data_IF_874951549362
#
_entry.id   IF_874951549362
#
_cell.length_a   1.000
_cell.length_b   1.000
_cell.length_c   1.000
_cell.angle_alpha   90.00
_cell.angle_beta   90.00
_cell.angle_gamma   90.00
#
_symmetry.space_group_name_H-M   'P 1'
#
loop_
_entity.id
_entity.type
_entity.pdbx_description
1 polymer ?
#
# COMPACT_ATOMS: atom_id res chain seq x y z
N UNK A 1 -2.58 6.55 1.21
CA UNK A 1 -1.45 5.27 2.17
C UNK A 1 -2.22 3.87 1.30
N UNK A 2 -1.98 2.91 1.58
CA UNK A 2 -2.20 1.88 1.19
C UNK A 2 -2.44 0.71 2.27
N UNK A 3 -3.38 -0.19 1.69
CA UNK A 3 -3.43 -1.15 3.02
C UNK A 3 -2.34 -1.70 4.04
N UNK A 4 -1.07 -2.35 2.63
CA UNK A 4 -0.27 -2.86 3.26
C UNK A 4 0.77 -2.07 3.51
N UNK A 5 1.14 -1.30 3.32
CA UNK A 5 2.13 0.52 4.02
C UNK A 5 1.45 0.45 5.23
N UNK A 6 0.22 0.35 5.93
CA UNK A 6 -0.11 0.47 7.01
C UNK A 6 0.06 -0.59 8.13
N UNK A 7 0.31 -1.42 7.44
CA UNK A 7 0.36 -2.46 8.41
C UNK A 7 2.02 -2.35 8.83
N UNK A 8 3.13 -2.28 7.81
CA UNK A 8 4.36 -2.20 8.12
C UNK A 8 4.53 -0.72 9.29
N UNK A 9 3.73 0.73 8.95
CA UNK A 9 4.13 1.29 9.47
C UNK A 9 3.55 1.33 11.33
N UNK A 10 1.80 0.57 10.84
CA UNK A 10 1.78 0.28 13.06
C UNK A 10 2.95 -0.47 13.07
N UNK A 11 3.37 -2.05 12.94
CA UNK A 11 4.43 -2.99 12.99
C UNK A 11 5.53 -2.13 13.51
N UNK A 12 5.82 -0.82 12.93
CA UNK A 12 6.99 -0.38 13.69
C UNK A 12 6.94 0.32 14.60
N UNK A 13 5.97 1.38 14.59
CA UNK A 13 4.57 1.85 16.06
C UNK A 13 4.99 0.89 17.01
N UNK A 14 4.46 -0.38 17.24
CA UNK A 14 3.95 -0.97 17.70
C UNK A 14 5.10 -1.15 18.70
N UNK A 15 6.03 -1.68 18.07
CA UNK A 15 7.17 -2.09 18.48
C UNK A 15 8.73 -1.13 18.84
N UNK A 16 8.46 0.15 18.75
CA UNK A 16 9.05 1.30 18.79
C UNK A 16 10.52 1.15 17.95
N UNK A 17 10.63 0.72 16.48
CA UNK A 17 11.10 0.65 15.86
C UNK A 17 11.38 2.10 14.98
N UNK A 18 12.38 2.99 15.23
CA UNK A 18 12.73 4.32 14.49
C UNK A 18 12.62 3.86 12.79
N UNK A 19 12.16 4.87 12.08
CA UNK A 19 11.21 5.07 10.59
C UNK A 19 11.40 6.06 10.57
N UNK A 20 11.97 6.52 8.65
CA UNK A 20 11.34 8.16 8.33
C UNK A 20 10.26 7.54 7.23
N UNK A 21 8.98 7.89 7.56
CA UNK A 21 8.00 7.80 6.46
C UNK A 21 8.11 8.59 5.30
N UNK A 22 8.83 7.85 3.89
CA UNK A 22 8.88 9.13 2.72
C UNK A 22 7.24 8.57 2.53
N UNK A 23 6.45 9.57 1.97
CA UNK A 23 5.46 9.25 1.75
C UNK A 23 5.27 9.62 0.25
N UNK A 24 4.86 8.59 -0.85
CA UNK A 24 4.59 8.21 -1.80
C UNK A 24 3.24 8.64 -2.61
N UNK A 25 3.20 9.64 -3.35
CA UNK A 25 2.09 9.77 -4.16
C UNK A 25 1.58 9.40 -4.85
N UNK A 26 0.40 8.35 -4.84
CA UNK A 26 -0.24 7.32 -5.90
C UNK A 26 -0.79 7.93 -7.09
N UNK A 27 -1.36 9.26 -6.27
CA UNK A 27 -2.21 10.21 -7.69
C UNK A 27 -1.44 10.47 -8.77
N UNK A 28 0.10 11.35 -8.51
CA UNK A 28 1.16 11.79 -8.77
C UNK A 28 1.88 10.86 -9.65
N UNK A 29 1.40 9.42 -9.68
CA UNK A 29 2.45 8.30 -9.87
C UNK A 29 3.64 8.31 -9.65
N UNK A 30 4.22 8.93 -8.35
CA UNK A 30 5.00 8.86 -7.99
C UNK A 30 5.90 7.43 -7.79
N UNK A 31 5.38 6.24 -7.66
CA UNK A 31 5.25 4.51 -7.62
C UNK A 31 6.13 4.20 -8.80
N UNK A 32 5.74 5.36 -10.08
CA UNK A 32 6.30 4.67 -11.08
C UNK A 32 7.45 4.77 -11.73
N UNK A 33 8.20 5.70 -11.35
CA UNK A 33 9.30 6.45 -11.42
C UNK A 33 10.37 5.71 -11.19
N UNK A 34 11.46 5.81 -11.97
CA UNK A 34 12.67 4.82 -12.23
C UNK A 34 12.93 4.52 -10.64
N UNK A 35 13.26 5.83 -10.16
CA UNK A 35 14.09 6.11 -8.52
C UNK A 35 13.45 5.24 -7.78
N UNK A 36 11.76 5.16 -7.98
CA UNK A 36 11.10 4.26 -7.02
C UNK A 36 11.45 2.83 -7.52
N UNK A 37 11.66 2.44 -8.83
CA UNK A 37 11.84 1.01 -8.94
C UNK A 37 13.08 0.69 -8.70
N UNK A 38 14.48 1.64 -8.64
CA UNK A 38 15.56 1.06 -7.69
C UNK A 38 15.29 0.90 -6.49
N UNK A 39 14.37 0.79 -5.79
CA UNK A 39 13.86 0.11 -4.45
C UNK A 39 13.02 -1.32 -5.02
N UNK A 40 11.77 -0.77 -5.31
CA UNK A 40 10.94 -2.16 -5.72
C UNK A 40 10.72 -2.11 -7.66
N UNK A 41 11.02 -3.35 -8.10
CA UNK A 41 11.04 -3.24 -9.51
C UNK A 41 9.78 -3.61 -10.13
N UNK A 42 8.75 -4.04 -8.98
CA UNK A 42 7.05 -4.10 -9.32
C UNK A 42 6.45 -2.56 -9.19
N UNK A 43 6.86 -1.59 -8.51
CA UNK A 43 6.29 -0.17 -9.10
C UNK A 43 5.56 0.00 -7.88
N UNK A 44 5.58 -1.00 -6.55
CA UNK A 44 3.97 -1.24 -5.97
C UNK A 44 4.66 -0.69 -4.33
N UNK A 45 3.36 -0.59 -3.79
CA UNK A 45 3.45 0.02 -2.07
C UNK A 45 3.10 -0.97 -1.25
N UNK A 46 3.91 -1.26 -0.27
CA UNK A 46 5.26 -0.90 0.47
C UNK A 46 6.73 -1.27 -0.25
N UNK A 47 7.53 -0.28 -0.08
CA UNK A 47 8.90 -0.52 -0.14
C UNK A 47 9.53 -0.22 1.35
N UNK A 48 10.52 -0.72 2.01
CA UNK A 48 11.79 -0.34 2.69
C UNK A 48 13.47 -0.04 2.49
N UNK A 49 13.88 1.04 2.89
CA UNK A 49 15.46 0.76 2.51
C UNK A 49 16.01 0.79 4.29
N UNK A 50 16.96 -0.38 4.47
CA UNK A 50 17.88 -0.22 5.77
C UNK A 50 19.44 0.14 5.47
N UNK A 51 19.91 0.91 5.34
CA UNK A 51 21.00 1.49 4.39
C UNK A 51 21.21 1.08 3.06
N UNK A 52 22.14 -0.35 2.62
CA UNK A 52 22.10 -0.45 1.38
C UNK A 52 20.88 -1.33 0.69
N UNK A 53 20.67 -2.29 1.82
CA UNK A 53 19.57 -3.12 1.75
C UNK A 53 18.00 -2.47 1.30
N UNK A 54 17.47 -2.89 0.21
CA UNK A 54 16.24 -2.47 -0.01
C UNK A 54 15.38 -3.93 -0.07
N UNK A 55 14.28 -4.01 0.30
CA UNK A 55 13.05 -4.92 0.53
C UNK A 55 12.00 -4.18 0.14
N UNK A 56 10.93 -4.85 -0.88
CA UNK A 56 9.91 -4.82 -0.83
C UNK A 56 8.72 -5.83 -0.69
N UNK A 57 7.40 -6.29 -0.71
CA UNK A 57 6.84 -7.03 -0.29
C UNK A 57 6.40 -6.81 1.13
N UNK A 58 4.99 -6.81 1.98
CA UNK A 58 4.62 -6.41 2.87
C UNK A 58 5.26 -7.52 3.66
N UNK A 59 5.01 -8.90 3.37
CA UNK A 59 4.98 -10.29 4.19
C UNK A 59 6.59 -9.95 4.41
N UNK A 60 7.35 -9.97 3.68
CA UNK A 60 8.54 -10.00 3.77
C UNK A 60 9.28 -8.90 4.27
N UNK A 61 8.90 -7.58 4.22
CA UNK A 61 9.42 -6.75 5.24
C UNK A 61 8.84 -7.09 6.43
N UNK A 62 7.46 -7.40 6.49
CA UNK A 62 7.27 -7.68 8.52
C UNK A 62 8.22 -8.52 9.10
N UNK A 63 8.55 -10.01 7.97
CA UNK A 63 9.37 -10.60 9.00
C UNK A 63 10.74 -10.55 8.85
N UNK A 64 11.34 -9.78 8.08
CA UNK A 64 12.59 -8.63 8.00
C UNK A 64 12.60 -7.93 9.30
N UNK A 65 11.73 -6.72 9.69
CA UNK A 65 11.44 -6.03 11.15
C UNK A 65 11.62 -7.13 12.09
N UNK A 66 10.81 -7.88 12.06
CA UNK A 66 10.92 -9.00 13.43
C UNK A 66 11.69 -9.90 14.01
N UNK A 67 12.97 -9.73 12.95
CA UNK A 67 13.89 -10.76 12.97
C UNK A 67 14.86 -9.73 13.24
N UNK A 68 15.11 -8.41 12.41
CA UNK A 68 16.65 -7.89 12.21
C UNK A 68 16.39 -6.74 13.17
N UNK A 69 15.74 -6.17 13.45
CA UNK A 69 15.27 -5.47 14.65
C UNK A 69 15.36 -5.44 16.10
N UNK A 70 16.53 -5.05 17.07
CA UNK A 70 16.55 -5.43 18.52
C UNK A 70 15.08 -5.11 19.36
N UNK A 71 14.90 -5.77 20.18
CA UNK A 71 13.72 -5.48 21.08
C UNK A 71 12.54 -5.95 20.43
N UNK A 72 11.84 -6.42 19.24
CA UNK A 72 10.84 -6.79 19.06
C UNK A 72 10.58 -7.83 19.58
N UNK A 73 9.57 -8.52 20.57
CA UNK A 73 8.83 -9.50 20.94
C UNK A 73 8.90 -10.84 19.63
N UNK A 74 9.42 -11.62 20.62
CA UNK A 74 9.44 -13.44 19.90
C UNK A 74 8.10 -13.81 19.40
N UNK A 75 6.95 -13.11 19.95
CA UNK A 75 5.65 -13.47 19.25
C UNK A 75 5.42 -13.52 18.45
N UNK A 76 5.72 -12.12 17.54
CA UNK A 76 5.81 -11.62 16.08
C UNK A 76 6.40 -12.37 15.08
N UNK A 77 7.63 -13.37 15.25
CA UNK A 77 8.23 -14.57 14.49
C UNK A 77 8.71 -15.30 15.40
N UNK A 78 8.84 -16.15 16.14
CA UNK A 78 8.62 -16.90 17.22
C UNK A 78 9.77 -17.86 16.52
N UNK A 79 11.03 -18.39 17.23
CA UNK A 79 11.83 -19.50 16.65
C UNK A 79 11.53 -20.99 16.26
N UNK A 80 10.07 -21.04 16.75
CA UNK A 80 10.01 -22.56 16.63
C UNK A 80 9.34 -23.01 15.06
N UNK A 81 10.10 -24.19 14.83
CA UNK A 81 9.44 -24.35 13.28
C UNK A 81 8.44 -24.23 12.97
N UNK A 82 7.72 -25.17 13.55
CA UNK A 82 6.08 -25.20 13.64
C UNK A 82 5.14 -23.85 13.38
N UNK A 83 5.31 -23.28 14.30
CA UNK A 83 4.43 -21.95 14.31
C UNK A 83 4.88 -21.26 13.58
N UNK A 84 5.95 -21.36 12.89
CA UNK A 84 6.67 -20.25 11.67
C UNK A 84 5.52 -20.53 10.39
N UNK A 85 5.84 -21.95 10.25
CA UNK A 85 4.96 -22.88 9.14
C UNK A 85 3.65 -22.37 9.26
N UNK A 86 3.00 -22.24 10.22
CA UNK A 86 1.17 -21.60 10.83
C UNK A 86 1.48 -20.31 10.10
N UNK A 87 2.13 -18.95 10.77
CA UNK A 87 2.18 -17.87 10.28
C UNK A 87 2.41 -17.83 8.87
N UNK A 88 3.68 -18.28 8.29
CA UNK A 88 3.59 -18.44 6.43
C UNK A 88 2.90 -19.33 5.80
N UNK A 89 1.75 -19.97 6.32
CA UNK A 89 1.03 -20.52 6.00
C UNK A 89 -0.45 -19.49 5.65
N UNK A 90 -0.78 -18.95 6.75
CA UNK A 90 -1.59 -17.83 6.75
C UNK A 90 -1.36 -16.53 5.82
N UNK A 91 0.02 -16.21 6.27
CA UNK A 91 0.26 -14.77 5.09
C UNK A 91 0.58 -15.39 3.83
N UNK A 92 0.54 -16.44 3.40
CA UNK A 92 0.47 -16.78 1.83
C UNK A 92 -1.02 -17.17 1.51
N UNK A 93 -1.82 -17.27 2.64
CA UNK A 93 -3.46 -17.85 2.15
C UNK A 93 -3.98 -16.35 1.80
N UNK A 94 -3.40 -15.53 3.23
CA UNK A 94 -3.77 -14.08 3.12
C UNK A 94 -3.37 -13.16 1.63
N UNK A 95 -2.31 -13.25 1.19
CA UNK A 95 -2.19 -12.52 0.16
C UNK A 95 -2.68 -13.16 -1.20
N UNK A 96 -3.01 -14.28 -1.30
CA UNK A 96 -3.64 -14.54 -2.56
C UNK A 96 -5.47 -14.85 -2.57
N UNK A 97 -5.49 -15.14 -1.18
CA UNK A 97 -7.04 -14.58 -0.93
C UNK A 97 -7.54 -13.46 -0.81
N UNK A 98 -7.24 -13.21 0.46
CA UNK A 98 -8.30 -12.36 1.27
C UNK A 98 -8.02 -10.99 0.92
N UNK A 99 -6.78 -10.69 1.14
CA UNK A 99 -5.94 -9.13 0.17
C UNK A 99 -6.89 -9.54 -1.26
N UNK A 100 -6.52 -10.23 -2.31
CA UNK A 100 -7.29 -10.20 -3.29
C UNK A 100 -8.53 -9.81 -3.66
N UNK A 101 -9.53 -10.19 -2.88
CA UNK A 101 -10.71 -10.33 -2.58
C UNK A 101 -11.49 -8.59 -1.94
N UNK A 102 -10.68 -8.00 -0.94
CA UNK A 102 -10.70 -7.33 -0.43
C UNK A 102 -10.74 -6.44 -1.28
N UNK A 103 -9.55 -5.91 -2.46
CA UNK A 103 -9.17 -4.97 -3.27
C UNK A 103 -10.15 -5.18 -4.29
N UNK A 104 -10.76 -5.78 -4.71
CA UNK A 104 -11.49 -6.22 -5.51
C UNK A 104 -12.81 -5.93 -5.44
N UNK A 105 -13.65 -6.08 -4.05
CA UNK A 105 -14.71 -5.72 -3.81
C UNK A 105 -14.38 -4.20 -3.05
N UNK A 106 -13.50 -3.26 -2.86
CA UNK A 106 -13.20 -2.31 -2.60
C UNK A 106 -13.39 -1.29 -4.06
N UNK A 107 -12.55 -1.84 -4.67
CA UNK A 107 -12.15 -0.76 -5.86
C UNK A 107 -13.83 -1.05 -6.55
N UNK A 108 -14.22 -2.21 -6.71
CA UNK A 108 -16.00 -1.83 -7.40
C UNK A 108 -16.96 -1.40 -7.03
N UNK A 109 -16.77 -1.45 -5.30
CA UNK A 109 -17.89 -0.95 -4.65
C UNK A 109 -17.78 0.60 -4.44
N UNK A 110 -16.20 0.73 -3.76
CA UNK A 110 -16.10 2.37 -3.77
C UNK A 110 -15.13 2.86 -4.54
N UNK A 111 -14.50 2.69 -5.03
CA UNK A 111 -13.46 3.53 -5.78
C UNK A 111 -13.67 3.19 -7.33
N UNK A 112 -14.26 2.61 -7.87
CA UNK A 112 -14.85 2.77 -9.55
C UNK A 112 -15.91 3.82 -9.54
N UNK A 113 -17.52 3.27 -8.27
CA UNK A 113 -18.13 4.45 -8.46
C UNK A 113 -18.15 6.03 -8.05
N UNK A 114 -17.10 6.19 -7.35
CA UNK A 114 -16.80 7.65 -7.34
C UNK A 114 -15.71 7.96 -7.94
N UNK A 115 -14.99 7.21 -8.94
CA UNK A 115 -13.95 7.77 -9.96
C UNK A 115 -15.24 8.12 -10.94
N UNK A 116 -15.93 7.31 -11.56
CA UNK A 116 -17.53 7.48 -12.68
C UNK A 116 -18.28 8.58 -12.21
N UNK A 117 -18.54 9.18 -10.88
CA UNK A 117 -19.31 10.35 -10.43
C UNK A 117 -18.67 11.04 -10.62
N UNK A 118 -17.49 11.50 -10.30
CA UNK A 118 -16.37 12.46 -10.42
C UNK A 118 -16.27 12.99 -11.76
N UNK A 119 -16.35 11.41 -12.90
CA UNK A 119 -15.97 12.14 -14.63
C UNK A 119 -16.94 12.74 -15.08
N UNK A 120 -18.70 12.27 -14.21
CA UNK A 120 -19.28 12.83 -14.89
C UNK A 120 -19.85 14.32 -14.14
N UNK A 121 -19.20 14.20 -13.04
CA UNK A 121 -19.68 15.75 -12.70
C UNK A 121 -18.78 16.81 -13.38
N UNK A 122 -17.67 16.56 -13.93
CA UNK A 122 -16.94 17.16 -14.51
C UNK A 122 -17.36 17.79 -16.41
N UNK A 123 -17.78 16.83 -16.60
CA UNK A 123 -18.40 16.93 -18.33
C UNK A 123 -19.75 17.91 -17.86
N UNK A 124 -20.64 17.62 -16.58
CA UNK A 124 -21.42 18.28 -16.69
C UNK A 124 -21.06 20.38 -16.17
N UNK A 125 -20.22 19.94 -15.59
CA UNK A 125 -19.74 21.14 -15.21
C UNK A 125 -19.00 22.26 -16.77
N UNK A 126 -18.52 21.33 -17.41
CA UNK A 126 -18.26 21.96 -19.11
C UNK A 126 -19.41 22.07 -19.29
N UNK A 127 -20.20 21.51 -19.70
CA UNK A 127 -21.98 21.71 -20.66
C UNK A 127 -22.21 22.98 -19.57
N UNK A 128 -22.09 23.39 -18.58
CA UNK A 128 -22.89 24.27 -17.96
C UNK A 128 -22.18 25.62 -18.18
N UNK A 129 -20.70 25.50 -18.35
CA UNK A 129 -19.83 26.45 -18.21
C UNK A 129 -20.25 26.97 -20.46
N UNK A 130 -20.33 26.15 -21.18
CA UNK A 130 -20.51 26.36 -22.49
C UNK A 130 -22.41 26.80 -22.35
N UNK A 131 -23.20 26.49 -22.09
CA UNK A 131 -24.15 27.30 -22.05
C UNK A 131 -24.35 28.80 -21.53
N UNK A 132 -23.46 28.99 -20.42
CA UNK A 132 -23.42 30.17 -19.79
C UNK A 132 -22.79 31.09 -20.98
N UNK A 133 -22.09 30.61 -21.75
CA UNK A 133 -21.04 31.61 -23.02
C UNK A 133 -22.53 31.60 -24.38
N UNK A 134 -23.10 31.01 -24.28
CA UNK A 134 -24.23 30.75 -25.25
C UNK A 134 -25.45 31.75 -24.83
N UNK A 135 -25.43 32.47 -23.66
CA UNK A 135 -26.29 32.95 -23.27
C UNK A 135 -26.32 34.46 -22.82
N UNK A 136 -24.85 34.76 -23.22
CA UNK A 136 -24.26 35.92 -23.49
C UNK A 136 -24.21 36.94 -25.09
N UNK A 137 -24.30 36.12 -25.73
CA UNK A 137 -24.13 36.80 -27.27
C UNK A 137 -25.69 36.76 -27.70
#
# INVERSE_FOLDING_TARGET
MTPPSRAVIIFCKVNGIDYTERKVDISQREHLTPAFAEINPMKQLPAIVDGNFKLFESHSILIYLACAFPGVADHWYPADHFKRSKIHSVLYWHHSNLCRAADTYVTNTTILPRLAIHRINKQLMKLRNFSSHLCQR
#
